data_IF_842290013506
#
_entry.id   IF_842290013506
#
_cell.length_a   1.000
_cell.length_b   1.000
_cell.length_c   1.000
_cell.angle_alpha   90.00
_cell.angle_beta   90.00
_cell.angle_gamma   90.00
#
_symmetry.space_group_name_H-M   'P 1'
#
loop_
_entity.id
_entity.type
_entity.pdbx_description
1 polymer ?
#
# COMPACT_ATOMS: atom_id res chain seq x y z
N UNK A 1 -28.47 -8.98 -20.77
CA UNK A 1 -27.02 -10.09 -20.58
C UNK A 1 -27.15 -10.23 -19.65
N UNK A 2 -27.08 -11.75 -19.02
CA UNK A 2 -27.20 -12.02 -17.86
C UNK A 2 -26.17 -10.86 -16.41
N UNK A 3 -26.54 -11.08 -15.64
CA UNK A 3 -25.62 -10.59 -14.89
C UNK A 3 -24.08 -11.37 -14.46
N UNK A 4 -23.86 -12.27 -15.10
CA UNK A 4 -22.75 -13.20 -14.80
C UNK A 4 -21.98 -12.93 -16.14
N UNK A 5 -22.31 -12.87 -17.31
CA UNK A 5 -21.51 -12.28 -18.56
C UNK A 5 -21.02 -10.87 -18.19
N UNK A 6 -21.98 -10.14 -17.63
CA UNK A 6 -21.21 -8.58 -17.43
C UNK A 6 -20.06 -8.87 -16.32
N UNK A 7 -20.02 -10.00 -15.53
CA UNK A 7 -19.01 -10.05 -13.94
C UNK A 7 -18.08 -10.28 -14.84
N UNK A 8 -18.26 -11.72 -16.08
CA UNK A 8 -17.33 -12.60 -16.74
C UNK A 8 -16.26 -11.68 -17.54
N UNK A 9 -17.51 -10.38 -18.26
CA UNK A 9 -16.46 -9.73 -19.75
C UNK A 9 -16.01 -8.75 -18.36
N UNK A 10 -16.40 -8.15 -17.18
CA UNK A 10 -15.68 -6.94 -16.77
C UNK A 10 -13.92 -7.58 -15.79
N UNK A 11 -14.20 -9.06 -15.72
CA UNK A 11 -13.16 -9.51 -15.27
C UNK A 11 -12.03 -10.03 -16.40
N UNK A 12 -12.33 -10.25 -17.21
CA UNK A 12 -11.87 -10.77 -18.36
C UNK A 12 -11.27 -9.26 -19.09
N UNK A 13 -11.90 -7.81 -19.44
CA UNK A 13 -11.34 -6.71 -19.47
C UNK A 13 -10.44 -6.34 -18.12
N UNK A 14 -10.47 -6.45 -17.18
CA UNK A 14 -9.39 -6.44 -16.07
C UNK A 14 -8.02 -6.96 -16.11
N UNK A 15 -8.02 -8.45 -16.76
CA UNK A 15 -7.16 -9.13 -16.78
C UNK A 15 -6.39 -8.50 -17.98
N UNK A 16 -6.90 -8.49 -19.04
CA UNK A 16 -6.37 -7.87 -20.65
C UNK A 16 -5.15 -6.78 -19.95
N UNK A 17 -5.55 -5.83 -18.80
CA UNK A 17 -5.70 -4.76 -18.58
C UNK A 17 -4.12 -4.60 -17.81
N UNK A 18 -3.83 -5.71 -17.52
CA UNK A 18 -2.68 -5.50 -16.79
C UNK A 18 -1.57 -5.18 -17.49
N UNK A 19 -1.41 -4.14 -16.31
CA UNK A 19 0.18 -3.25 -16.37
C UNK A 19 1.37 -3.67 -16.02
N UNK A 20 2.49 -4.08 -17.16
CA UNK A 20 3.44 -4.57 -16.16
C UNK A 20 4.16 -3.41 -15.45
N UNK A 21 3.83 -3.59 -13.90
CA UNK A 21 4.27 -3.15 -12.79
C UNK A 21 5.46 -3.76 -13.01
N UNK A 22 6.07 -2.84 -13.67
CA UNK A 22 7.99 -3.20 -13.05
C UNK A 22 8.44 -3.22 -11.53
N UNK A 23 8.49 -4.62 -11.61
CA UNK A 23 9.16 -3.96 -9.89
C UNK A 23 10.19 -2.71 -9.42
N UNK A 24 9.77 -1.58 -8.92
CA UNK A 24 10.35 -0.48 -9.06
C UNK A 24 11.88 -0.78 -8.33
N UNK A 25 12.17 -1.47 -8.58
CA UNK A 25 13.69 -1.77 -7.82
C UNK A 25 14.56 -1.78 -9.03
N UNK A 26 14.21 -2.10 -10.69
CA UNK A 26 14.90 -1.57 -11.30
C UNK A 26 15.19 -0.13 -12.06
N UNK A 27 14.23 0.09 -11.56
CA UNK A 27 14.27 1.61 -12.04
C UNK A 27 14.57 2.51 -11.27
N UNK A 28 14.54 2.58 -9.75
CA UNK A 28 15.12 3.25 -8.88
C UNK A 28 16.40 3.01 -8.39
N UNK A 29 16.85 2.04 -8.88
CA UNK A 29 18.42 1.27 -9.21
C UNK A 29 19.04 2.01 -10.10
N UNK A 30 18.73 1.77 -11.08
CA UNK A 30 19.34 2.70 -12.27
C UNK A 30 19.35 4.00 -12.32
N UNK A 31 18.26 5.06 -11.25
CA UNK A 31 18.16 6.12 -11.13
C UNK A 31 19.51 6.68 -9.87
N UNK A 32 19.38 5.45 -8.76
CA UNK A 32 20.27 5.53 -7.88
C UNK A 32 21.89 5.44 -8.74
N UNK A 33 22.09 4.50 -9.24
CA UNK A 33 23.53 4.17 -9.87
C UNK A 33 23.76 5.68 -10.37
N UNK A 34 22.99 6.20 -11.51
CA UNK A 34 22.53 7.52 -11.89
C UNK A 34 23.35 8.67 -11.11
N UNK A 35 22.30 8.92 -10.07
CA UNK A 35 22.84 9.62 -9.11
C UNK A 35 24.18 9.81 -8.16
N UNK A 36 24.83 8.78 -8.02
CA UNK A 36 25.95 8.34 -7.45
C UNK A 36 27.03 8.48 -8.74
N UNK A 37 26.93 8.18 -9.70
CA UNK A 37 27.86 8.28 -10.89
C UNK A 37 28.24 9.80 -11.01
N UNK A 38 27.26 10.90 -10.76
CA UNK A 38 26.98 12.16 -11.15
C UNK A 38 27.67 12.87 -9.55
N UNK A 39 28.13 11.91 -8.71
CA UNK A 39 28.39 12.70 -7.45
C UNK A 39 27.72 12.74 -6.24
N UNK A 40 26.21 12.44 -6.49
CA UNK A 40 25.31 12.62 -5.68
C UNK A 40 24.51 11.10 -4.91
N UNK A 41 25.67 10.81 -3.70
CA UNK A 41 25.23 9.38 -3.16
C UNK A 41 23.89 9.47 -1.79
N UNK A 42 23.71 10.71 -1.53
CA UNK A 42 22.78 10.84 -0.45
C UNK A 42 21.52 10.19 -1.06
N UNK A 43 20.81 10.06 -2.17
CA UNK A 43 19.89 9.55 -2.87
C UNK A 43 19.95 7.75 -2.76
N UNK A 44 21.06 7.62 -2.90
CA UNK A 44 21.46 6.21 -3.00
C UNK A 44 21.35 5.27 -1.56
N UNK A 45 21.72 5.89 -0.41
CA UNK A 45 21.94 5.82 0.85
C UNK A 45 20.20 5.51 1.81
N UNK A 46 19.68 6.36 1.55
CA UNK A 46 17.97 6.74 1.62
C UNK A 46 17.22 5.26 0.85
N UNK A 47 17.91 4.68 -0.08
CA UNK A 47 16.62 4.09 -0.69
C UNK A 47 15.99 2.91 0.36
N UNK A 48 16.52 2.12 0.64
CA UNK A 48 16.46 0.87 1.84
C UNK A 48 15.21 1.73 3.12
N UNK A 49 15.36 2.71 3.42
CA UNK A 49 15.07 3.73 4.15
C UNK A 49 13.49 3.72 3.65
N UNK A 50 13.57 4.37 2.72
CA UNK A 50 12.16 4.84 1.83
C UNK A 50 11.20 3.19 1.65
N UNK A 51 11.55 2.25 1.10
CA UNK A 51 11.03 1.09 1.10
C UNK A 51 10.41 0.32 2.52
N UNK A 52 11.11 0.26 3.54
CA UNK A 52 10.35 -0.23 4.63
C UNK A 52 9.35 0.84 5.49
N UNK A 53 9.73 2.11 4.94
CA UNK A 53 8.73 3.48 5.32
C UNK A 53 7.32 3.11 4.64
N UNK A 54 7.26 2.96 3.65
CA UNK A 54 6.26 2.56 2.25
C UNK A 54 5.41 1.42 2.74
N UNK A 55 6.20 0.32 2.99
CA UNK A 55 6.14 -1.17 3.36
C UNK A 55 5.14 -1.27 5.04
N UNK A 56 5.65 -0.30 5.83
CA UNK A 56 5.55 -0.31 7.35
C UNK A 56 3.97 0.68 7.24
N UNK A 57 4.16 1.93 6.73
CA UNK A 57 3.20 3.07 6.80
C UNK A 57 1.52 2.35 6.72
N UNK A 58 0.79 1.30 5.86
CA UNK A 58 -0.30 1.01 5.44
C UNK A 58 -0.61 -0.03 7.01
N UNK A 59 0.60 -0.94 7.33
CA UNK A 59 0.03 -1.16 9.03
C UNK A 59 0.16 -0.30 9.87
N UNK A 60 0.79 0.67 10.05
CA UNK A 60 0.78 1.48 11.04
C UNK A 60 -0.71 2.15 10.72
N UNK A 61 -1.14 2.59 10.14
CA UNK A 61 -2.49 3.53 9.99
C UNK A 61 -3.46 2.44 9.83
N UNK A 62 -3.60 1.03 9.23
CA UNK A 62 -4.76 0.29 10.19
C UNK A 62 -4.76 -0.05 11.56
N UNK A 63 -3.22 -0.25 12.47
CA UNK A 63 -3.21 -0.45 13.78
C UNK A 63 -4.01 0.47 14.27
N UNK A 64 -3.44 2.28 13.95
CA UNK A 64 -4.06 3.16 14.67
C UNK A 64 -5.64 3.03 15.03
N UNK A 65 -6.00 2.89 13.78
CA UNK A 65 -7.64 3.31 13.13
C UNK A 65 -8.18 2.24 13.94
N UNK A 66 -7.92 0.49 14.16
CA UNK A 66 -8.49 -0.42 14.78
C UNK A 66 -8.12 -0.20 16.18
N UNK A 67 -7.24 0.32 16.60
CA UNK A 67 -7.03 0.74 18.12
C UNK A 67 -8.19 1.42 18.39
N UNK A 68 -8.14 2.74 17.78
CA UNK A 68 -9.47 3.59 18.25
C UNK A 68 -10.71 3.22 18.00
N UNK A 69 -10.87 2.58 17.36
CA UNK A 69 -12.07 1.77 17.01
C UNK A 69 -12.54 0.89 17.92
N UNK A 70 -11.56 -0.20 18.09
CA UNK A 70 -11.73 -1.38 19.50
C UNK A 70 -12.29 -0.35 21.00
N UNK A 71 -11.39 0.81 21.33
CA UNK A 71 -11.84 1.89 21.98
C UNK A 71 -13.01 2.15 22.44
N UNK A 72 -13.38 2.86 21.24
CA UNK A 72 -14.91 3.38 21.40
C UNK A 72 -15.65 2.57 21.22
N UNK A 73 -15.67 1.13 20.09
CA UNK A 73 -16.56 0.34 20.99
C UNK A 73 -16.85 -0.17 22.09
N UNK A 74 -15.83 -0.48 22.84
CA UNK A 74 -15.85 -0.80 23.94
C UNK A 74 -16.69 0.16 24.73
N UNK A 75 -16.21 1.58 25.14
CA UNK A 75 -17.20 2.28 25.61
C UNK A 75 -18.37 2.35 25.22
N UNK A 76 -18.88 2.21 23.82
CA UNK A 76 -19.84 2.00 24.02
C UNK A 76 -20.77 0.70 24.56
N UNK A 77 -20.23 -0.54 24.03
CA UNK A 77 -20.49 -1.70 24.93
C UNK A 77 -21.26 -1.52 26.37
N UNK A 78 -20.21 -0.82 27.15
CA UNK A 78 -19.69 -0.55 28.42
C UNK A 78 -21.20 0.37 29.08
N UNK A 79 -21.40 1.50 27.92
CA UNK A 79 -22.30 2.23 28.45
C UNK A 79 -23.67 1.53 27.99
N UNK A 80 -24.05 1.19 27.02
CA UNK A 80 -24.73 0.20 27.07
C UNK A 80 -25.87 -0.78 27.74
N UNK A 81 -24.42 -1.72 28.33
CA UNK A 81 -25.14 -2.86 29.30
C UNK A 81 -25.03 -1.81 31.03
N UNK A 82 -25.05 -0.45 31.28
CA UNK A 82 -25.34 0.14 32.15
C UNK A 82 -26.49 1.15 32.18
N UNK A 83 -27.28 0.42 30.94
CA UNK A 83 -28.89 1.46 30.72
C UNK A 83 -30.14 0.19 30.81
#
# INVERSE_FOLDING_TARGET
MNKAFKIGFLCLVAFLVHTSSFAQCAMCRASVENNVANGDTSIAAGLNLGIMYLFVMPYAIAMVLGFFWYRNAKKRRAKIALK
#
